data_IF_677126256349
#
_entry.id   IF_677126256349
#
_cell.length_a   1.000
_cell.length_b   1.000
_cell.length_c   1.000
_cell.angle_alpha   90.00
_cell.angle_beta   90.00
_cell.angle_gamma   90.00
#
_symmetry.space_group_name_H-M   'P 1'
#
loop_
_entity.id
_entity.type
_entity.pdbx_description
1 polymer ?
#
# COMPACT_ATOMS: atom_id res chain seq x y z
N UNK A 1 60.45 13.66 -17.21
CA UNK A 1 59.58 13.84 -18.34
C UNK A 1 57.84 13.22 -18.52
N UNK A 2 57.29 13.70 -18.39
CA UNK A 2 55.67 13.26 -18.09
C UNK A 2 55.03 14.98 -18.57
N UNK A 3 54.43 14.49 -20.02
CA UNK A 3 53.30 15.27 -20.75
C UNK A 3 52.22 15.44 -20.51
N UNK A 4 52.22 16.68 -20.02
CA UNK A 4 50.73 16.97 -19.12
C UNK A 4 49.73 17.59 -20.29
N UNK A 5 48.94 16.46 -20.74
CA UNK A 5 47.76 16.77 -21.99
C UNK A 5 46.63 17.71 -21.07
N UNK A 6 46.79 18.63 -21.35
CA UNK A 6 45.24 19.73 -20.67
C UNK A 6 44.23 19.48 -21.95
N UNK A 7 43.17 18.64 -21.39
CA UNK A 7 41.71 18.90 -22.12
C UNK A 7 41.41 19.76 -21.67
N UNK A 8 41.06 20.77 -22.26
CA UNK A 8 39.69 22.22 -21.94
C UNK A 8 38.71 21.57 -22.53
N UNK A 9 37.78 21.47 -21.43
CA UNK A 9 36.03 21.28 -21.78
C UNK A 9 35.75 22.30 -21.80
N UNK A 10 35.39 23.47 -23.25
CA UNK A 10 34.59 24.33 -23.09
C UNK A 10 33.13 24.28 -23.59
N UNK A 11 32.04 24.14 -22.41
CA UNK A 11 30.80 24.59 -23.46
C UNK A 11 30.54 25.87 -23.55
N UNK A 12 30.63 25.75 -24.59
CA UNK A 12 29.83 26.93 -25.29
C UNK A 12 28.18 26.95 -25.75
N UNK A 13 27.42 27.78 -25.30
CA UNK A 13 26.35 27.83 -25.35
C UNK A 13 26.11 28.77 -26.20
N UNK A 14 25.29 28.48 -27.23
CA UNK A 14 25.52 29.24 -28.87
C UNK A 14 24.25 30.21 -28.47
N UNK A 15 24.25 31.61 -28.28
CA UNK A 15 23.04 32.49 -28.26
C UNK A 15 23.15 33.03 -29.62
N UNK A 16 22.64 33.12 -30.75
CA UNK A 16 22.93 33.58 -32.15
C UNK A 16 21.54 34.92 -32.00
N UNK A 17 22.95 36.15 -32.05
CA UNK A 17 22.23 37.01 -32.28
C UNK A 17 22.49 37.50 -33.63
N UNK A 18 21.69 37.85 -34.48
CA UNK A 18 22.13 38.73 -36.15
C UNK A 18 22.30 39.91 -35.43
N UNK A 19 23.36 40.76 -36.15
CA UNK A 19 23.31 41.93 -36.42
C UNK A 19 24.64 42.70 -37.34
N UNK A 20 24.32 42.92 -38.21
CA UNK A 20 24.83 43.01 -39.45
C UNK A 20 26.13 44.10 -39.55
N UNK A 21 27.27 43.76 -40.08
CA UNK A 21 28.11 44.43 -40.14
C UNK A 21 28.23 45.11 -41.32
N UNK A 22 28.86 46.48 -41.44
CA UNK A 22 28.66 47.50 -42.46
C UNK A 22 30.63 47.55 -42.68
N UNK A 23 30.90 47.13 -44.01
CA UNK A 23 32.43 47.07 -44.36
C UNK A 23 32.67 48.34 -44.11
N UNK A 24 33.62 48.84 -43.49
CA UNK A 24 34.94 49.59 -44.14
C UNK A 24 35.93 49.62 -42.53
N UNK A 25 37.82 49.03 -43.52
CA UNK A 25 38.77 48.61 -42.73
C UNK A 25 39.35 50.58 -42.02
N UNK A 26 40.06 49.88 -40.95
CA UNK A 26 41.00 50.62 -40.74
C UNK A 26 41.65 49.36 -39.42
N UNK A 27 42.96 49.20 -39.58
CA UNK A 27 44.15 48.36 -38.35
C UNK A 27 44.36 49.46 -37.42
N UNK A 28 43.68 48.51 -36.66
CA UNK A 28 44.17 49.50 -35.09
C UNK A 28 44.43 48.54 -34.09
N UNK A 29 45.73 48.31 -33.64
CA UNK A 29 45.79 47.35 -32.46
C UNK A 29 45.57 47.93 -30.83
N UNK A 30 44.63 47.21 -30.42
CA UNK A 30 44.70 48.22 -28.48
C UNK A 30 44.99 46.60 -27.86
N UNK A 31 45.77 47.30 -27.07
CA UNK A 31 46.96 46.63 -25.69
C UNK A 31 45.70 46.33 -25.07
N UNK A 32 46.02 44.79 -25.00
CA UNK A 32 44.67 43.91 -24.21
C UNK A 32 45.52 43.90 -22.81
N UNK A 33 44.99 44.71 -21.32
CA UNK A 33 44.93 44.83 -20.56
C UNK A 33 44.73 43.40 -19.80
N UNK A 34 45.41 42.41 -19.49
CA UNK A 34 44.68 41.20 -18.90
C UNK A 34 44.73 41.33 -17.21
N UNK A 35 43.01 41.51 -16.93
CA UNK A 35 42.95 41.41 -16.16
C UNK A 35 42.90 40.66 -14.97
N UNK A 36 43.22 40.38 -14.07
CA UNK A 36 43.66 39.31 -13.49
C UNK A 36 42.39 38.08 -13.07
N UNK A 37 42.04 37.39 -13.88
CA UNK A 37 41.32 36.38 -13.48
C UNK A 37 41.44 35.91 -12.62
N UNK A 38 41.19 35.60 -11.51
CA UNK A 38 41.28 34.72 -10.30
C UNK A 38 40.46 32.95 -10.97
N UNK A 39 41.80 32.20 -11.25
CA UNK A 39 41.25 30.71 -11.56
C UNK A 39 41.00 30.37 -10.16
N UNK A 40 39.83 30.58 -9.93
CA UNK A 40 39.51 29.32 -8.90
C UNK A 40 39.66 27.76 -9.22
N UNK A 41 40.95 27.54 -8.80
CA UNK A 41 41.09 26.06 -9.15
C UNK A 41 39.88 25.16 -8.69
N UNK A 42 39.36 24.73 -9.28
CA UNK A 42 38.39 23.59 -8.82
C UNK A 42 39.28 22.73 -8.46
N UNK A 43 39.10 22.39 -6.95
CA UNK A 43 39.64 21.40 -5.90
C UNK A 43 39.50 20.20 -6.40
N UNK A 44 41.23 19.81 -7.14
CA UNK A 44 41.31 18.01 -7.41
C UNK A 44 40.23 17.28 -6.95
N UNK A 45 40.27 16.08 -7.85
CA UNK A 45 38.98 14.99 -7.52
C UNK A 45 40.26 14.15 -7.02
N UNK A 46 40.04 14.04 -5.73
CA UNK A 46 40.86 12.96 -4.70
C UNK A 46 41.55 11.80 -5.13
N UNK A 47 42.11 11.33 -4.75
CA UNK A 47 42.13 9.74 -5.72
C UNK A 47 40.88 8.64 -5.02
N UNK A 48 40.90 7.81 -6.01
CA UNK A 48 40.15 6.82 -5.50
C UNK A 48 40.04 6.34 -3.88
N UNK A 49 41.23 6.20 -3.71
CA UNK A 49 42.01 5.44 -2.46
C UNK A 49 41.45 6.76 -1.11
N UNK A 50 41.59 7.57 -1.14
CA UNK A 50 41.53 8.93 -0.24
C UNK A 50 39.83 8.99 -0.17
N UNK A 51 39.31 9.13 -1.09
CA UNK A 51 37.71 8.89 -1.21
C UNK A 51 37.20 7.84 -0.42
N UNK A 52 37.63 6.90 -0.52
CA UNK A 52 37.34 5.63 -0.30
C UNK A 52 37.65 5.85 1.62
N UNK A 53 38.31 6.34 2.05
CA UNK A 53 38.77 6.59 3.10
C UNK A 53 38.16 7.16 3.96
N UNK A 54 37.72 8.74 3.33
CA UNK A 54 37.41 9.54 3.83
C UNK A 54 35.68 9.44 4.04
N UNK A 55 35.09 8.32 3.10
CA UNK A 55 33.92 7.66 3.26
C UNK A 55 33.72 7.00 4.33
N UNK A 56 34.64 5.94 4.31
CA UNK A 56 34.66 4.94 5.41
C UNK A 56 34.77 5.49 7.18
N UNK A 57 35.41 7.21 6.95
CA UNK A 57 35.38 7.53 8.44
C UNK A 57 34.25 8.04 8.54
N UNK A 58 33.43 8.75 7.43
CA UNK A 58 32.34 9.36 7.51
C UNK A 58 31.09 8.33 7.58
N UNK A 59 30.68 7.39 7.50
CA UNK A 59 30.19 6.11 7.77
C UNK A 59 30.36 5.54 9.55
N UNK A 60 31.22 5.57 9.89
CA UNK A 60 32.12 5.29 11.37
C UNK A 60 31.40 6.67 11.95
N UNK A 61 31.69 7.60 11.80
CA UNK A 61 30.66 8.81 12.71
C UNK A 61 29.62 8.44 12.18
N UNK A 62 29.07 8.32 11.23
CA UNK A 62 27.68 8.29 11.22
C UNK A 62 27.06 7.31 12.04
N UNK A 63 27.66 6.15 12.02
CA UNK A 63 27.22 4.89 12.84
C UNK A 63 27.42 5.42 14.74
N UNK A 64 28.30 5.88 14.98
CA UNK A 64 28.46 6.44 16.55
C UNK A 64 27.36 7.20 16.93
N UNK A 65 26.92 7.87 16.12
CA UNK A 65 26.37 9.12 16.27
C UNK A 65 24.85 8.97 16.60
N UNK A 66 24.29 7.68 15.24
CA UNK A 66 23.20 7.24 14.79
C UNK A 66 22.99 5.94 15.25
N UNK A 67 23.74 5.59 15.21
CA UNK A 67 23.63 3.86 15.70
C UNK A 67 24.14 3.04 14.56
N UNK A 68 24.15 1.77 14.37
CA UNK A 68 24.74 0.80 13.88
C UNK A 68 23.41 0.66 12.85
N UNK A 69 23.80 0.35 11.45
CA UNK A 69 22.78 0.33 10.36
C UNK A 69 22.03 1.43 10.05
N UNK A 70 22.54 2.76 10.27
CA UNK A 70 22.16 4.17 10.09
C UNK A 70 22.08 4.36 8.41
N UNK A 71 23.73 3.59 7.72
CA UNK A 71 23.80 4.05 6.59
C UNK A 71 24.34 2.10 6.07
N UNK A 72 23.84 1.93 4.74
CA UNK A 72 24.38 0.71 4.38
C UNK A 72 23.86 0.76 2.84
N UNK A 73 24.92 -0.17 2.39
CA UNK A 73 24.75 0.10 0.75
C UNK A 73 24.13 -1.20 0.61
N UNK A 74 22.80 -0.49 -0.77
CA UNK A 74 21.41 -1.11 -0.86
C UNK A 74 21.82 -2.46 -1.94
N UNK A 75 22.92 -2.82 -1.87
CA UNK A 75 23.32 -4.21 -2.31
C UNK A 75 23.66 -5.34 -1.00
N UNK A 76 23.91 -4.97 0.06
CA UNK A 76 24.19 -5.64 1.36
C UNK A 76 22.67 -5.85 1.76
N UNK A 77 21.62 -5.09 1.82
CA UNK A 77 20.16 -5.34 1.84
C UNK A 77 19.70 -6.23 0.79
N UNK A 78 19.84 -7.82 1.30
CA UNK A 78 19.62 -8.97 0.47
C UNK A 78 17.79 -8.53 0.38
N UNK A 79 17.44 -8.62 -0.56
CA UNK A 79 15.86 -8.50 -1.06
C UNK A 79 15.32 -8.51 0.15
N UNK A 80 14.91 -7.60 0.93
CA UNK A 80 14.27 -7.22 1.93
C UNK A 80 12.69 -7.30 1.07
N UNK A 81 12.53 -8.67 1.54
CA UNK A 81 11.03 -9.12 1.31
C UNK A 81 9.96 -8.10 2.01
N UNK A 82 9.03 -7.66 1.76
CA UNK A 82 8.10 -6.73 2.44
C UNK A 82 7.29 -7.14 2.92
N UNK A 83 7.28 -7.60 3.88
CA UNK A 83 5.97 -8.16 5.14
C UNK A 83 4.87 -7.63 4.65
N UNK A 84 3.71 -8.51 4.50
CA UNK A 84 2.64 -8.15 4.02
C UNK A 84 1.41 -8.83 4.72
N UNK A 85 0.41 -8.51 4.60
CA UNK A 85 -1.10 -8.97 5.01
C UNK A 85 -2.29 -9.29 3.97
N UNK A 86 -2.50 -10.27 3.55
CA UNK A 86 -3.34 -10.51 2.64
C UNK A 86 -4.78 -10.11 2.88
N UNK A 87 -5.34 -9.79 1.67
CA UNK A 87 -6.33 -8.63 1.17
C UNK A 87 -7.78 -9.26 1.49
N UNK A 88 -7.98 -10.74 1.94
CA UNK A 88 -8.87 -11.81 2.25
C UNK A 88 -8.79 -12.68 0.63
N UNK A 89 -8.54 -11.80 -0.02
CA UNK A 89 -8.72 -12.24 -1.65
C UNK A 89 -7.63 -12.23 -2.37
N UNK A 90 -7.28 -13.65 -3.15
CA UNK A 90 -6.16 -13.99 -4.05
C UNK A 90 -5.72 -13.33 -5.06
N UNK A 91 -7.21 -12.91 -6.14
CA UNK A 91 -7.09 -11.58 -7.04
C UNK A 91 -6.12 -10.16 -6.44
N UNK A 92 -7.07 -9.56 -5.39
CA UNK A 92 -6.09 -8.72 -5.23
C UNK A 92 -4.81 -8.56 -4.40
N UNK A 93 -4.38 -9.66 -3.92
CA UNK A 93 -3.08 -10.15 -3.24
C UNK A 93 -1.96 -10.32 -4.58
N UNK A 94 -2.46 -11.06 -5.46
CA UNK A 94 -1.78 -11.21 -6.78
C UNK A 94 -1.27 -9.57 -7.11
N UNK A 95 -2.56 -8.86 -7.45
CA UNK A 95 -2.73 -7.36 -8.58
C UNK A 95 -1.42 -6.19 -7.14
N UNK A 96 -1.52 -6.53 -6.27
CA UNK A 96 -0.46 -6.02 -5.09
C UNK A 96 0.99 -6.12 -5.42
N UNK A 97 0.75 -7.73 -5.34
CA UNK A 97 1.98 -8.14 -6.37
C UNK A 97 3.33 -8.36 -4.77
N UNK A 98 2.79 -8.34 -3.79
CA UNK A 98 3.78 -8.90 -2.52
C UNK A 98 2.90 -9.66 -1.89
N UNK A 99 2.03 -10.48 -2.21
CA UNK A 99 0.36 -11.45 -1.26
C UNK A 99 0.03 -10.41 -0.33
N UNK A 100 -0.44 -8.76 -0.69
CA UNK A 100 -1.58 -8.32 0.62
C UNK A 100 -0.55 -6.92 0.56
N UNK A 101 -1.16 -6.18 1.76
CA UNK A 101 -1.21 -4.94 2.25
C UNK A 101 0.84 -4.73 2.64
N UNK A 102 1.37 -4.05 2.42
CA UNK A 102 2.18 -3.87 3.10
C UNK A 102 2.36 -3.49 4.49
N UNK A 103 3.32 -4.24 5.55
CA UNK A 103 3.53 -3.94 6.33
C UNK A 103 4.33 -2.20 6.65
N UNK A 104 3.80 -1.61 7.64
CA UNK A 104 4.75 -0.19 8.04
C UNK A 104 4.56 0.81 7.20
N UNK A 105 3.01 0.34 6.25
CA UNK A 105 2.65 1.78 5.11
C UNK A 105 1.25 1.98 5.81
N UNK A 106 1.14 3.26 5.06
CA UNK A 106 0.02 4.22 4.66
C UNK A 106 -0.98 3.04 3.39
N UNK A 107 -1.75 3.03 3.52
CA UNK A 107 -2.94 2.27 2.37
C UNK A 107 -3.95 3.34 2.10
N UNK A 108 -4.36 3.84 1.18
CA UNK A 108 -5.41 4.30 0.60
C UNK A 108 -6.33 3.74 -0.21
N UNK A 109 -7.58 3.54 0.75
CA UNK A 109 -8.80 2.54 -0.26
C UNK A 109 -9.74 4.01 -0.64
N UNK A 110 -10.17 3.84 -1.72
CA UNK A 110 -11.05 5.05 -2.51
C UNK A 110 -11.89 4.45 -3.03
N UNK A 111 -13.10 4.63 -3.91
CA UNK A 111 -14.25 4.67 -4.34
C UNK A 111 -15.26 5.57 -4.22
N UNK A 112 -16.27 5.11 -4.91
CA UNK A 112 -17.85 5.00 -4.91
C UNK A 112 -18.45 4.98 -3.47
N UNK A 113 -19.71 5.32 -3.14
CA UNK A 113 -20.77 4.57 -2.26
C UNK A 113 -20.89 3.49 -2.75
N UNK A 114 -21.30 2.49 -1.69
CA UNK A 114 -21.48 0.63 -2.08
C UNK A 114 -20.62 0.11 -2.66
N UNK A 115 -19.09 0.93 -3.16
CA UNK A 115 -18.28 -0.33 -3.50
C UNK A 115 -17.70 -1.34 -2.94
N UNK A 116 -17.67 -1.27 -1.99
CA UNK A 116 -16.71 -2.30 -0.83
C UNK A 116 -15.44 -1.61 -0.25
N UNK A 117 -15.62 -0.75 0.16
CA UNK A 117 -14.18 -0.07 0.80
C UNK A 117 -14.43 -0.38 1.77
N UNK A 118 -15.50 -0.75 3.05
CA UNK A 118 -15.06 -0.53 4.64
C UNK A 118 -14.92 -2.75 4.41
N UNK A 119 -15.72 -3.19 3.43
CA UNK A 119 -15.79 -4.89 3.29
C UNK A 119 -14.87 -5.09 3.10
N UNK A 120 -13.72 -4.75 2.48
CA UNK A 120 -12.27 -4.45 2.06
C UNK A 120 -11.55 -4.42 3.18
N UNK A 121 -11.41 -3.32 3.55
CA UNK A 121 -10.74 -3.20 5.18
C UNK A 121 -11.29 -4.12 6.11
N UNK A 122 -12.34 -4.46 6.42
CA UNK A 122 -12.63 -5.73 7.56
C UNK A 122 -12.00 -7.02 6.98
N UNK A 123 -12.28 -7.47 5.71
CA UNK A 123 -11.03 -8.87 5.37
C UNK A 123 -9.92 -8.43 5.98
N UNK A 124 -9.12 -7.84 5.58
CA UNK A 124 -7.66 -7.24 6.12
C UNK A 124 -7.67 -7.42 7.54
N UNK A 125 -8.59 -6.55 8.25
CA UNK A 125 -8.83 -6.83 9.72
C UNK A 125 -8.27 -8.48 9.96
N UNK A 126 -9.58 -8.79 9.41
CA UNK A 126 -10.10 -10.15 9.89
C UNK A 126 -9.00 -11.12 9.06
N UNK A 127 -7.87 -11.20 8.27
CA UNK A 127 -6.88 -11.69 7.92
C UNK A 127 -5.39 -11.18 8.54
N UNK A 128 -5.35 -10.22 9.60
CA UNK A 128 -4.51 -10.19 10.07
C UNK A 128 -4.74 -10.38 11.76
N UNK A 129 -5.93 -10.74 12.60
CA UNK A 129 -6.36 -11.31 13.63
C UNK A 129 -6.36 -12.66 13.19
N UNK A 130 -6.54 -12.95 11.85
CA UNK A 130 -6.32 -14.68 12.24
C UNK A 130 -4.36 -15.28 12.02
N UNK A 131 -4.07 -14.05 11.88
CA UNK A 131 -2.76 -14.42 11.68
C UNK A 131 -1.83 -13.67 13.38
N UNK A 132 -2.79 -13.95 14.38
CA UNK A 132 -2.62 -13.51 15.94
C UNK A 132 -2.02 -11.68 15.77
N UNK A 133 -3.03 -11.16 14.66
CA UNK A 133 -2.44 -9.72 15.01
C UNK A 133 -3.54 -8.81 15.49
N UNK A 134 -2.81 -7.94 16.27
CA UNK A 134 -4.08 -6.69 16.96
C UNK A 134 -4.13 -5.84 15.95
N UNK A 135 -5.71 -5.49 15.70
CA UNK A 135 -6.26 -4.59 15.03
C UNK A 135 -7.23 -3.35 15.61
N UNK A 136 -7.10 -2.30 14.85
CA UNK A 136 -7.72 -1.31 15.79
C UNK A 136 -8.97 -0.43 13.72
N UNK A 137 -10.26 0.06 14.75
CA UNK A 137 -10.95 0.23 13.67
C UNK A 137 -11.21 2.12 14.18
N UNK A 138 -10.82 2.94 13.67
CA UNK A 138 -11.76 4.56 13.97
C UNK A 138 -12.29 5.05 12.89
N UNK A 139 -13.80 4.37 13.59
CA UNK A 139 -15.17 4.43 13.18
C UNK A 139 -15.89 6.51 12.98
N UNK A 140 -15.36 7.25 12.13
CA UNK A 140 -15.77 8.15 12.32
C UNK A 140 -16.85 8.42 11.43
N UNK A 141 -17.66 7.50 10.66
CA UNK A 141 -19.07 7.81 10.58
C UNK A 141 -19.94 7.21 11.17
N UNK A 142 -19.66 6.34 12.17
CA UNK A 142 -20.03 5.51 13.43
C UNK A 142 -21.34 4.66 13.01
N UNK A 143 -20.90 3.78 11.67
CA UNK A 143 -21.23 2.97 10.02
C UNK A 143 -21.38 1.81 10.50
N UNK A 144 -20.08 1.24 11.83
CA UNK A 144 -19.52 0.08 11.61
C UNK A 144 -21.00 -1.03 11.87
N UNK A 145 -20.91 -1.97 11.10
CA UNK A 145 -22.33 -2.89 11.69
C UNK A 145 -21.31 -3.95 12.36
N UNK A 146 -21.06 -4.50 13.64
CA UNK A 146 -20.86 -6.11 14.29
C UNK A 146 -20.92 -7.08 13.76
N UNK A 147 -22.30 -7.17 13.25
CA UNK A 147 -23.06 -8.45 12.89
C UNK A 147 -22.21 -8.75 11.43
N UNK A 148 -22.13 -8.26 10.36
CA UNK A 148 -21.48 -8.10 9.36
C UNK A 148 -20.21 -7.93 9.22
N UNK A 149 -19.27 -7.63 10.49
CA UNK A 149 -18.08 -7.58 10.60
C UNK A 149 -17.92 -9.14 11.19
N UNK A 150 -18.27 -9.67 11.89
CA UNK A 150 -18.43 -11.13 12.32
C UNK A 150 -18.59 -12.11 11.18
N UNK A 151 -20.01 -11.54 10.49
CA UNK A 151 -19.63 -12.32 9.19
C UNK A 151 -18.57 -12.40 8.19
N UNK A 152 -17.79 -12.16 8.18
CA UNK A 152 -16.58 -11.70 7.38
C UNK A 152 -15.57 -12.30 8.14
N UNK A 153 -15.35 -12.58 9.18
CA UNK A 153 -14.36 -13.08 9.94
C UNK A 153 -13.78 -12.16 10.94
N UNK A 154 -14.46 -11.23 10.81
CA UNK A 154 -13.54 -10.33 11.99
C UNK A 154 -13.50 -10.62 13.57
N UNK A 155 -12.43 -11.02 14.25
CA UNK A 155 -13.13 -10.78 15.82
C UNK A 155 -13.61 -9.91 16.68
N UNK A 156 -14.73 -9.83 16.52
CA UNK A 156 -15.25 -8.42 16.80
C UNK A 156 -14.94 -8.22 18.77
N UNK A 157 -14.88 -9.31 19.42
CA UNK A 157 -14.51 -8.99 20.84
C UNK A 157 -12.93 -8.78 21.06
N UNK A 158 -12.02 -8.78 20.14
CA UNK A 158 -10.63 -8.53 20.12
C UNK A 158 -10.40 -7.33 19.29
N UNK A 159 -11.82 -7.22 18.55
CA UNK A 159 -11.15 -5.65 17.62
C UNK A 159 -11.38 -4.09 18.48
N UNK A 160 -10.53 -3.16 18.70
CA UNK A 160 -10.14 -2.43 19.18
C UNK A 160 -11.60 -1.26 18.25
N UNK A 161 -12.15 -0.60 18.86
CA UNK A 161 -13.17 0.71 18.38
C UNK A 161 -12.96 1.65 18.56
N UNK A 162 -12.80 2.66 18.26
CA UNK A 162 -12.91 3.82 18.50
C UNK A 162 -14.14 4.58 17.90
N UNK A 163 -14.82 6.01 18.54
CA UNK A 163 -15.55 6.70 17.59
C UNK A 163 -15.46 7.92 17.93
N UNK A 164 -14.45 8.94 17.16
CA UNK A 164 -14.34 10.15 17.89
C UNK A 164 -15.15 11.19 17.16
N UNK A 165 -15.24 12.70 18.18
CA UNK A 165 -16.30 13.44 17.56
C UNK A 165 -15.37 14.40 16.41
N UNK A 166 -14.02 14.50 16.93
CA UNK A 166 -13.39 15.42 15.37
C UNK A 166 -12.27 14.73 14.85
N UNK A 167 -11.99 15.54 13.97
CA UNK A 167 -10.76 14.44 13.19
C UNK A 167 -9.25 14.82 13.94
N UNK A 168 -9.53 15.54 15.01
CA UNK A 168 -8.07 15.88 15.41
C UNK A 168 -8.04 14.79 16.70
N UNK A 169 -8.88 14.55 16.90
CA UNK A 169 -9.02 13.26 18.34
C UNK A 169 -8.96 12.08 17.38
N UNK A 170 -9.67 11.87 16.20
CA UNK A 170 -9.27 10.45 15.21
C UNK A 170 -7.65 10.07 15.24
N UNK A 171 -7.23 11.13 14.49
CA UNK A 171 -5.74 11.21 14.38
C UNK A 171 -4.86 11.47 15.45
N UNK A 172 -4.96 11.82 16.29
CA UNK A 172 -4.10 11.37 17.53
C UNK A 172 -4.81 10.32 17.99
N UNK A 173 -5.50 9.94 18.26
CA UNK A 173 -6.05 8.48 18.48
C UNK A 173 -5.28 7.54 17.89
N UNK A 174 -5.18 7.60 16.62
CA UNK A 174 -4.15 6.58 15.43
C UNK A 174 -3.17 6.56 15.76
N UNK A 175 -2.41 7.97 15.53
CA UNK A 175 -1.25 8.39 16.07
C UNK A 175 -0.79 7.58 17.52
N UNK A 176 -1.06 7.33 18.47
CA UNK A 176 -0.69 7.04 19.97
C UNK A 176 -1.27 5.17 19.66
N UNK A 177 -2.12 5.45 19.23
CA UNK A 177 -2.31 3.22 18.42
C UNK A 177 -0.84 2.47 18.44
N UNK A 178 -0.33 3.74 17.13
CA UNK A 178 0.87 2.92 16.11
C UNK A 178 1.86 3.70 17.30
N UNK A 179 1.64 4.78 17.82
CA UNK A 179 3.09 4.55 18.58
C UNK A 179 3.26 3.33 19.44
N UNK A 180 2.41 2.86 20.07
CA UNK A 180 2.47 1.58 20.82
C UNK A 180 2.81 0.44 20.62
N UNK A 181 3.18 0.47 19.47
CA UNK A 181 3.83 -0.86 18.19
C UNK A 181 3.09 -2.50 18.48
N UNK A 182 2.03 -1.96 19.02
CA UNK A 182 1.34 -3.18 19.58
C UNK A 182 0.19 -3.51 18.85
N UNK A 183 -0.51 -2.38 17.66
CA UNK A 183 -0.96 -2.27 16.72
C UNK A 183 -0.72 -2.61 15.25
N UNK A 184 -1.02 -4.27 14.69
CA UNK A 184 -0.70 -4.79 13.13
C UNK A 184 -1.55 -3.68 12.14
N UNK A 185 -2.76 -3.39 12.57
CA UNK A 185 -3.60 -3.13 11.50
C UNK A 185 -4.36 -1.79 12.51
N UNK A 186 -4.28 -0.44 11.57
CA UNK A 186 -5.58 0.67 12.15
C UNK A 186 -6.36 0.90 10.75
N UNK A 187 -7.47 0.81 10.97
CA UNK A 187 -8.44 1.47 9.71
C UNK A 187 -8.87 2.97 10.19
N UNK A 188 -9.25 3.63 9.42
CA UNK A 188 -9.59 4.80 9.20
C UNK A 188 -10.99 5.05 8.22
N UNK A 189 -12.11 5.09 8.69
CA UNK A 189 -13.17 4.64 8.14
C UNK A 189 -14.29 6.50 8.39
N UNK A 190 -14.27 7.48 7.69
CA UNK A 190 -13.82 7.73 6.41
C UNK A 190 -12.86 8.72 6.69
N UNK A 191 -11.63 9.25 5.42
CA UNK A 191 -11.06 10.82 5.69
C UNK A 191 -12.35 11.78 5.66
N UNK A 192 -13.45 11.38 5.04
CA UNK A 192 -14.53 12.44 4.26
C UNK A 192 -15.43 12.84 6.14
N UNK A 193 -15.13 12.16 6.48
CA UNK A 193 -15.76 12.06 7.90
C UNK A 193 -14.94 13.11 9.05
N UNK A 194 -13.16 13.12 8.68
CA UNK A 194 -12.96 13.52 9.72
C UNK A 194 -12.73 15.22 9.71
N UNK A 195 -13.92 15.57 10.26
CA UNK A 195 -14.58 17.18 10.11
C UNK A 195 -13.27 17.59 11.70
N UNK A 196 -12.28 18.74 11.03
CA UNK A 196 -12.01 19.62 11.89
C UNK A 196 -12.69 19.96 13.43
N UNK A 197 -12.21 20.43 14.43
CA UNK A 197 -12.89 20.86 15.78
C UNK A 197 -13.68 22.33 15.36
N UNK A 198 -12.65 23.03 14.70
CA UNK A 198 -13.39 24.15 14.38
C UNK A 198 -14.13 24.74 13.31
N UNK A 199 -14.48 23.84 12.71
CA UNK A 199 -15.89 23.32 11.49
C UNK A 199 -16.92 22.59 12.76
N UNK A 200 -16.31 22.29 13.05
CA UNK A 200 -17.49 21.54 14.19
C UNK A 200 -18.31 23.01 15.29
N UNK A 201 -17.44 23.52 15.85
CA UNK A 201 -17.35 24.77 16.80
C UNK A 201 -17.88 26.16 16.09
N UNK A 202 -17.90 26.00 14.79
CA UNK A 202 -17.95 27.40 13.95
C UNK A 202 -19.59 27.29 13.69
N UNK A 203 -20.05 28.51 13.22
CA UNK A 203 -21.69 28.49 13.06
C UNK A 203 -22.10 28.14 11.48
N UNK A 204 -22.89 27.60 11.42
CA UNK A 204 -23.64 27.61 9.99
C UNK A 204 -23.56 28.45 9.39
N UNK A 205 -22.48 28.09 7.67
CA UNK A 205 -22.12 28.70 6.62
C UNK A 205 -21.01 29.73 7.01
N UNK A 206 -20.26 30.14 7.97
CA UNK A 206 -18.46 29.77 8.17
C UNK A 206 -17.75 28.88 6.95
N UNK A 207 -16.86 29.60 6.69
CA UNK A 207 -16.06 29.36 5.59
C UNK A 207 -14.73 28.45 6.25
N UNK A 208 -14.90 27.57 6.13
CA UNK A 208 -13.52 26.44 7.02
C UNK A 208 -12.81 26.23 5.61
N UNK A 209 -11.96 26.66 4.29
CA UNK A 209 -11.29 26.22 3.31
C UNK A 209 -9.97 26.13 3.95
N UNK A 210 -9.81 24.61 3.24
CA UNK A 210 -9.00 23.93 3.68
C UNK A 210 -7.68 23.30 4.96
N UNK A 211 -9.14 23.47 5.98
CA UNK A 211 -8.38 23.07 7.45
C UNK A 211 -8.56 21.58 7.06
N UNK A 212 -9.26 20.85 7.00
CA UNK A 212 -9.13 19.42 6.68
C UNK A 212 -7.72 19.12 6.23
N UNK A 213 -7.36 19.48 4.72
CA UNK A 213 -6.11 19.65 4.45
C UNK A 213 -5.03 19.98 5.16
N UNK A 214 -5.01 20.50 5.96
CA UNK A 214 -3.75 20.96 6.64
C UNK A 214 -3.70 19.65 7.88
N UNK A 215 -4.94 19.29 8.25
CA UNK A 215 -5.28 18.77 9.70
C UNK A 215 -4.51 17.23 9.04
N UNK A 216 -5.01 16.58 8.03
CA UNK A 216 -4.60 15.73 7.67
C UNK A 216 -2.55 15.54 6.84
N UNK A 217 -2.08 16.71 6.30
CA UNK A 217 -0.97 17.06 6.59
C UNK A 217 -0.09 16.67 7.55
N UNK A 218 -0.12 17.50 8.35
CA UNK A 218 0.07 17.46 10.20
C UNK A 218 -0.08 15.68 10.29
N UNK A 219 -1.34 15.16 10.36
CA UNK A 219 -1.21 13.79 11.29
C UNK A 219 -0.34 13.16 10.36
N UNK A 220 -0.80 13.09 8.57
CA UNK A 220 0.29 12.38 8.13
C UNK A 220 1.84 11.95 8.09
N UNK A 221 2.55 13.67 8.40
CA UNK A 221 3.91 13.59 8.90
C UNK A 221 4.25 12.92 10.00
N UNK A 222 3.44 13.05 11.16
CA UNK A 222 3.84 12.00 12.41
C UNK A 222 3.41 10.17 12.04
N UNK A 223 2.71 10.37 11.62
CA UNK A 223 1.83 8.85 11.71
C UNK A 223 3.04 7.64 10.76
N UNK A 224 3.30 8.56 9.57
CA UNK A 224 4.16 7.77 8.48
C UNK A 224 5.66 7.54 9.16
N UNK A 225 6.34 8.46 10.17
CA UNK A 225 7.27 8.57 10.88
C UNK A 225 7.30 6.94 11.95
N UNK A 226 6.02 7.20 11.93
CA UNK A 226 5.86 5.79 13.32
C UNK A 226 5.87 4.48 12.34
N UNK A 227 5.04 4.39 11.71
CA UNK A 227 4.27 2.59 10.70
C UNK A 227 5.60 2.42 10.41
N UNK A 228 6.96 3.13 10.21
CA UNK A 228 7.94 2.22 9.60
C UNK A 228 8.70 1.47 10.40
N UNK A 229 8.75 2.35 12.10
CA UNK A 229 9.58 1.52 13.12
C UNK A 229 8.34 0.31 13.50
N UNK A 230 7.34 0.58 13.78
CA UNK A 230 6.23 -0.39 14.32
C UNK A 230 5.51 -1.68 13.52
N UNK A 231 6.02 -1.52 12.01
CA UNK A 231 5.33 -2.21 11.25
C UNK A 231 3.82 -2.36 10.85
N UNK A 232 3.40 -1.34 11.29
CA UNK A 232 1.77 -0.94 11.58
C UNK A 232 1.20 -1.15 10.02
N UNK A 233 0.24 -1.35 9.39
CA UNK A 233 -0.25 -1.08 8.42
C UNK A 233 -1.37 0.34 8.76
N UNK A 234 -1.60 1.26 8.18
CA UNK A 234 -2.53 2.78 8.13
C UNK A 234 -3.34 2.53 6.71
N UNK A 235 -4.61 1.93 7.06
CA UNK A 235 -5.43 1.82 5.96
C UNK A 235 -6.33 3.25 5.76
N UNK A 236 -6.32 4.06 5.00
CA UNK A 236 -7.21 5.56 5.19
C UNK A 236 -8.10 5.21 4.01
N UNK A 237 -9.78 4.69 4.46
CA UNK A 237 -10.85 4.73 3.62
C UNK A 237 -11.26 5.96 2.98
N UNK A 238 -11.66 6.08 1.47
CA UNK A 238 -12.10 7.83 1.24
C UNK A 238 -13.09 7.43 0.62
N UNK A 239 -13.59 8.61 0.17
CA UNK A 239 -14.92 8.94 -0.94
C UNK A 239 -14.06 9.85 -2.11
N UNK A 240 -15.02 9.38 -3.34
CA UNK A 240 -15.10 10.23 -4.31
C UNK A 240 -15.71 11.60 -4.29
N UNK A 241 -15.29 12.54 -4.55
CA UNK A 241 -15.93 13.78 -4.88
C UNK A 241 -15.66 14.10 -6.62
N UNK A 242 -17.11 15.05 -6.74
CA UNK A 242 -16.64 15.52 -8.26
C UNK A 242 -16.33 17.03 -8.39
N UNK A 243 -15.48 16.91 -8.86
CA UNK A 243 -14.95 18.97 -8.85
C UNK A 243 -15.92 19.33 -10.56
N UNK A 244 -16.52 20.16 -9.95
CA UNK A 244 -17.44 21.18 -10.43
C UNK A 244 -16.60 21.79 -11.93
N UNK A 245 -16.73 22.29 -12.90
CA UNK A 245 -16.29 23.18 -14.03
C UNK A 245 -14.94 21.82 -14.58
N UNK A 246 -14.47 21.02 -14.30
CA UNK A 246 -13.37 20.34 -14.72
C UNK A 246 -14.14 19.86 -16.69
N UNK A 247 -13.70 20.62 -17.70
CA UNK A 247 -13.38 20.59 -18.85
C UNK A 247 -12.82 19.42 -19.68
N UNK A 248 -11.04 19.18 -18.78
CA UNK A 248 -10.55 18.36 -19.37
C UNK A 248 -9.48 17.24 -18.05
N UNK A 249 -9.56 16.39 -18.45
CA UNK A 249 -9.00 15.22 -17.17
C UNK A 249 -10.08 14.55 -16.64
N UNK A 250 -9.72 13.63 -15.54
CA UNK A 250 -10.93 13.12 -14.30
C UNK A 250 -11.48 14.74 -13.64
N UNK A 251 -13.00 14.66 -13.52
CA UNK A 251 -13.26 15.28 -12.14
C UNK A 251 -13.48 14.94 -11.02
N UNK A 252 -13.00 13.54 -10.85
CA UNK A 252 -13.06 13.17 -9.42
C UNK A 252 -12.02 13.19 -8.49
N UNK A 253 -11.99 13.48 -7.29
CA UNK A 253 -10.97 13.67 -6.33
C UNK A 253 -11.48 12.95 -5.10
N UNK A 254 -10.79 13.21 -4.15
CA UNK A 254 -10.87 12.62 -2.51
C UNK A 254 -10.81 13.51 -1.91
N UNK A 255 -11.49 13.74 -0.53
CA UNK A 255 -11.09 14.55 0.14
C UNK A 255 -10.06 14.37 1.16
N UNK A 256 -9.65 15.48 2.09
CA UNK A 256 -8.70 15.40 2.91
C UNK A 256 -7.03 15.92 2.18
N UNK A 257 -7.38 16.71 1.07
CA UNK A 257 -6.22 17.31 -0.07
C UNK A 257 -5.34 16.45 -0.37
N UNK A 258 -4.35 16.49 -1.12
CA UNK A 258 -3.24 16.11 -1.46
C UNK A 258 -2.19 15.28 -0.61
N UNK A 259 -1.96 15.79 0.47
CA UNK A 259 -1.55 15.02 1.20
C UNK A 259 -0.92 13.27 1.58
N UNK A 260 -2.73 12.46 1.45
CA UNK A 260 -2.87 11.40 1.95
C UNK A 260 -2.18 10.64 0.01
N UNK A 261 -2.35 11.55 -1.00
CA UNK A 261 -2.06 11.02 -2.27
C UNK A 261 -0.73 10.86 -2.16
N UNK A 262 0.08 11.32 -1.33
CA UNK A 262 1.80 11.46 -1.83
C UNK A 262 2.23 10.41 -0.45
N UNK A 263 1.65 10.76 0.63
CA UNK A 263 2.18 9.65 1.63
C UNK A 263 1.73 8.20 1.77
N UNK A 264 0.81 7.90 0.87
CA UNK A 264 0.23 6.76 0.71
C UNK A 264 1.34 5.72 0.27
N UNK A 265 1.34 4.57 0.39
CA UNK A 265 2.16 3.62 -0.39
C UNK A 265 1.48 2.82 -1.57
N UNK A 266 0.22 2.39 -1.16
CA UNK A 266 -0.24 1.66 -2.22
C UNK A 266 -1.82 2.48 -2.14
N UNK A 267 -2.17 2.77 -3.41
CA UNK A 267 -3.67 3.23 -3.70
C UNK A 267 -4.67 2.06 -4.75
N UNK A 268 -5.82 2.27 -3.78
CA UNK A 268 -6.62 0.88 -4.32
C UNK A 268 -8.27 1.92 -4.63
N UNK A 269 -7.84 2.12 -5.95
CA UNK A 269 -9.76 2.26 -6.69
C UNK A 269 -10.44 0.99 -6.44
N UNK A 270 -11.59 1.18 -5.97
CA UNK A 270 -12.60 0.09 -5.87
C UNK A 270 -13.57 0.64 -6.49
N UNK A 271 -14.26 -0.45 -7.27
CA UNK A 271 -15.60 0.25 -7.80
C UNK A 271 -16.44 -1.39 -8.37
N UNK A 272 -17.88 -1.29 -7.59
CA UNK A 272 -18.69 -2.41 -8.31
C UNK A 272 -19.24 -1.96 -10.05
N UNK A 273 -19.03 -3.07 -10.64
CA UNK A 273 -18.91 -3.02 -12.15
C UNK A 273 -20.46 -3.68 -12.44
N UNK A 274 -20.67 -4.97 -12.03
CA UNK A 274 -22.21 -5.56 -11.89
C UNK A 274 -22.77 -6.06 -10.80
N UNK A 275 -23.87 -6.23 -10.92
CA UNK A 275 -24.90 -6.66 -10.09
C UNK A 275 -24.96 -8.42 -10.06
N UNK A 276 -24.47 -9.47 -9.04
CA UNK A 276 -24.57 -10.58 -8.77
C UNK A 276 -26.09 -10.63 -8.75
N UNK A 277 -27.23 -11.88 -8.87
CA UNK A 277 -28.13 -12.19 -9.21
C UNK A 277 -28.51 -13.54 -9.26
N UNK A 278 -28.90 -14.49 -7.81
CA UNK A 278 -30.06 -15.47 -8.07
C UNK A 278 -31.27 -15.41 -7.59
N UNK A 279 -31.76 -16.32 -8.40
CA UNK A 279 -33.14 -16.62 -8.53
C UNK A 279 -34.10 -15.27 -8.35
N UNK A 280 -33.33 -14.22 -9.42
CA UNK A 280 -34.11 -12.57 -9.59
C UNK A 280 -33.88 -12.01 -8.49
N UNK A 281 -33.25 -12.56 -7.87
CA UNK A 281 -33.12 -10.79 -6.24
C UNK A 281 -31.16 -11.24 -6.45
N UNK A 282 -31.17 -9.78 -6.25
CA UNK A 282 -29.70 -9.53 -6.18
C UNK A 282 -29.05 -9.77 -4.82
N UNK A 283 -27.98 -10.68 -4.84
CA UNK A 283 -27.22 -11.33 -3.86
C UNK A 283 -26.00 -10.53 -3.44
N UNK A 284 -25.67 -9.96 -4.64
CA UNK A 284 -24.14 -9.53 -4.55
C UNK A 284 -23.71 -8.64 -5.64
N UNK A 285 -22.43 -8.09 -5.94
CA UNK A 285 -21.91 -7.22 -6.68
C UNK A 285 -20.11 -7.97 -7.41
N UNK A 286 -20.43 -7.60 -7.97
CA UNK A 286 -19.17 -8.37 -8.91
C UNK A 286 -18.02 -6.51 -9.39
N UNK A 287 -16.87 -6.40 -8.76
CA UNK A 287 -16.04 -5.84 -7.79
C UNK A 287 -14.97 -5.65 -9.22
N UNK A 288 -14.30 -4.48 -9.22
CA UNK A 288 -13.10 -4.83 -9.88
C UNK A 288 -12.48 -3.46 -8.98
N UNK A 289 -10.95 -3.79 -8.33
CA UNK A 289 -10.23 -2.85 -7.78
C UNK A 289 -8.78 -2.86 -8.90
N UNK A 290 -8.44 -1.49 -8.62
CA UNK A 290 -7.21 -1.12 -9.93
C UNK A 290 -6.03 -0.67 -8.46
N UNK A 291 -5.22 -0.60 -9.08
CA UNK A 291 -3.79 -0.37 -7.83
C UNK A 291 -3.34 1.10 -8.58
N UNK A 292 -3.97 2.22 -8.18
CA UNK A 292 -3.47 3.05 -8.94
C UNK A 292 -1.56 3.79 -9.10
N UNK A 293 -1.56 3.40 -7.53
CA UNK A 293 -0.51 3.75 -6.72
C UNK A 293 0.61 2.43 -6.45
N UNK A 294 1.53 1.96 -6.32
CA UNK A 294 2.32 1.11 -5.57
C UNK A 294 3.67 1.44 -5.61
N UNK A 295 4.24 1.80 -4.33
CA UNK A 295 5.82 1.80 -4.17
C UNK A 295 6.39 0.44 -4.18
N UNK A 296 5.17 -0.68 -3.38
CA UNK A 296 6.33 -1.58 -3.43
C UNK A 296 6.39 -3.45 -4.48
N UNK A 297 5.52 -2.86 -5.40
CA UNK A 297 5.86 -3.50 -6.62
C UNK A 297 5.18 -2.60 -8.17
N UNK A 298 5.14 -3.18 -9.32
CA UNK A 298 4.58 -2.78 -10.48
C UNK A 298 2.92 -2.00 -10.16
N UNK A 299 2.76 -0.88 -10.67
CA UNK A 299 1.54 -0.58 -9.98
C UNK A 299 0.76 -0.70 -11.93
N UNK A 300 -0.55 -0.30 -11.43
CA UNK A 300 -1.95 -0.24 -12.75
C UNK A 300 -2.23 -1.89 -12.56
N UNK A 301 -2.40 -2.60 -12.20
CA UNK A 301 -2.64 -3.75 -11.78
C UNK A 301 -4.08 -3.75 -11.99
N UNK A 302 -5.29 -4.83 -11.99
CA UNK A 302 -6.26 -4.43 -12.11
C UNK A 302 -7.00 -6.48 -11.26
N UNK A 303 -7.54 -6.21 -10.36
CA UNK A 303 -8.48 -7.57 -10.24
C UNK A 303 -10.06 -7.55 -9.91
N UNK A 304 -10.64 -8.58 -10.20
CA UNK A 304 -11.71 -8.56 -10.01
C UNK A 304 -12.51 -9.81 -9.36
N UNK A 305 -13.40 -9.44 -8.09
CA UNK A 305 -13.96 -10.37 -7.54
C UNK A 305 -15.81 -10.25 -7.12
N UNK A 306 -15.89 -11.28 -6.74
CA UNK A 306 -17.58 -11.08 -6.40
C UNK A 306 -17.83 -10.52 -4.29
N UNK A 307 -18.26 -9.85 -4.12
CA UNK A 307 -19.32 -9.21 -2.77
C UNK A 307 -20.12 -10.00 -2.61
N UNK A 308 -20.12 -10.69 -1.48
CA UNK A 308 -21.48 -11.64 -1.36
C UNK A 308 -22.38 -10.55 -0.48
N UNK A 309 -23.44 -10.14 -0.57
CA UNK A 309 -23.99 -9.47 0.56
C UNK A 309 -24.45 -9.96 2.14
N UNK A 310 -23.97 -9.44 3.31
CA UNK A 310 -24.05 -10.13 4.19
C UNK A 310 -22.72 -11.10 4.69
N UNK A 311 -22.36 -11.74 3.47
CA UNK A 311 -20.90 -12.25 3.93
C UNK A 311 -19.75 -12.03 3.25
N UNK A 312 -19.68 -10.90 2.63
CA UNK A 312 -18.10 -9.65 2.23
C UNK A 312 -17.56 -11.03 0.90
N UNK A 313 -16.26 -10.84 0.47
CA UNK A 313 -15.44 -11.18 -0.42
C UNK A 313 -15.24 -12.60 -0.72
N UNK A 314 -16.27 -13.09 -1.79
CA UNK A 314 -15.92 -14.48 -2.08
C UNK A 314 -14.61 -15.10 -2.21
N UNK A 315 -14.44 -15.82 -1.26
CA UNK A 315 -12.64 -16.23 -1.94
C UNK A 315 -12.85 -17.41 -2.64
N UNK A 316 -13.76 -18.31 -2.76
CA UNK A 316 -14.08 -19.66 -3.37
C UNK A 316 -13.85 -19.13 -4.85
N UNK A 317 -14.79 -17.86 -4.99
CA UNK A 317 -14.67 -17.25 -6.44
C UNK A 317 -13.65 -16.76 -7.02
N UNK A 318 -12.97 -16.17 -6.01
CA UNK A 318 -11.63 -15.18 -6.31
C UNK A 318 -10.81 -16.42 -6.77
N UNK A 319 -10.76 -17.76 -6.20
CA UNK A 319 -9.94 -18.65 -6.50
C UNK A 319 -9.96 -19.77 -7.51
N UNK A 320 -11.25 -19.97 -7.69
CA UNK A 320 -12.02 -20.24 -8.88
C UNK A 320 -11.39 -19.34 -9.79
N UNK A 321 -11.65 -18.02 -10.49
CA UNK A 321 -11.27 -17.34 -11.70
C UNK A 321 -9.83 -17.40 -11.51
N UNK A 322 -8.92 -16.64 -10.56
CA UNK A 322 -7.50 -17.01 -10.09
C UNK A 322 -6.76 -18.26 -11.09
N UNK A 323 -7.32 -19.62 -10.56
CA UNK A 323 -7.20 -20.85 -10.84
C UNK A 323 -7.07 -21.34 -12.34
N UNK A 324 -8.44 -20.58 -12.56
CA UNK A 324 -8.12 -20.86 -14.20
C UNK A 324 -7.18 -19.68 -14.72
N UNK A 325 -6.96 -18.55 -13.81
CA UNK A 325 -6.27 -17.78 -15.42
C UNK A 325 -4.47 -17.84 -15.20
N UNK A 326 -4.56 -18.79 -14.03
CA UNK A 326 -2.56 -19.30 -13.55
C UNK A 326 -2.83 -20.79 -14.08
N UNK A 327 -3.67 -21.48 -14.99
CA UNK A 327 -3.84 -22.47 -15.57
C UNK A 327 -3.92 -23.81 -14.54
N UNK A 328 -4.29 -23.55 -13.21
CA UNK A 328 -4.06 -24.77 -12.03
C UNK A 328 -5.91 -25.19 -12.40
N UNK A 329 -6.66 -24.66 -12.30
CA UNK A 329 -8.11 -24.93 -12.68
C UNK A 329 -8.26 -25.16 -14.11
N UNK A 330 -8.62 -26.19 -14.56
CA UNK A 330 -8.84 -26.53 -16.25
C UNK A 330 -10.43 -25.78 -16.40
N UNK A 331 -10.66 -24.88 -17.54
CA UNK A 331 -12.25 -25.12 -17.73
C UNK A 331 -12.14 -25.47 -19.28
N UNK A 332 -13.15 -26.58 -18.98
CA UNK A 332 -13.45 -27.38 -20.65
C UNK A 332 -14.94 -26.67 -20.97
N UNK A 333 -15.08 -25.80 -22.12
CA UNK A 333 -16.77 -25.84 -21.66
C UNK A 333 -17.26 -24.96 -20.53
N UNK A 334 -18.67 -26.11 -19.95
CA UNK A 334 -18.77 -25.45 -18.93
C UNK A 334 -18.50 -25.80 -17.48
N UNK A 335 -17.18 -27.15 -17.76
CA UNK A 335 -17.26 -27.84 -16.43
C UNK A 335 -15.42 -27.37 -16.32
N UNK A 336 -15.19 -27.29 -14.48
CA UNK A 336 -14.31 -26.88 -14.17
C UNK A 336 -13.54 -27.78 -13.71
N UNK A 337 -12.05 -28.23 -13.63
CA UNK A 337 -11.75 -29.62 -13.08
C UNK A 337 -9.90 -29.26 -12.76
N UNK A 338 -9.63 -29.68 -11.55
CA UNK A 338 -8.42 -30.02 -10.96
C UNK A 338 -7.49 -30.99 -10.70
N UNK A 339 -6.57 -30.75 -11.29
CA UNK A 339 -5.69 -32.45 -10.95
C UNK A 339 -6.64 -33.90 -11.83
N UNK A 340 -7.91 -33.81 -12.82
CA UNK A 340 -8.64 -34.63 -13.20
C UNK A 340 -9.50 -34.60 -12.20
N UNK A 341 -10.08 -34.27 -10.83
CA UNK A 341 -11.33 -33.97 -10.62
C UNK A 341 -12.61 -32.77 -10.86
N UNK A 342 -13.52 -33.62 -10.81
CA UNK A 342 -14.51 -32.06 -11.50
C UNK A 342 -14.84 -31.57 -10.60
N UNK A 343 -14.41 -30.28 -10.35
CA UNK A 343 -15.00 -29.40 -9.34
C UNK A 343 -16.74 -29.06 -9.51
N UNK A 344 -17.02 -29.12 -10.50
CA UNK A 344 -18.24 -28.52 -11.63
C UNK A 344 -18.42 -28.05 -12.04
N UNK A 345 -19.73 -28.33 -12.81
CA UNK A 345 -20.50 -27.66 -14.34
C UNK A 345 -20.92 -26.27 -13.37
N UNK A 346 -20.10 -25.32 -14.35
CA UNK A 346 -20.66 -24.11 -13.97
C UNK A 346 -19.61 -23.29 -12.68
N UNK A 347 -19.86 -22.23 -12.83
CA UNK A 347 -18.80 -21.45 -11.86
C UNK A 347 -19.10 -21.33 -10.41
N UNK A 348 -20.70 -21.39 -10.07
CA UNK A 348 -21.31 -21.53 -9.13
C UNK A 348 -21.08 -22.86 -8.44
N UNK A 349 -21.45 -24.09 -9.26
CA UNK A 349 -21.29 -25.32 -8.60
C UNK A 349 -19.94 -25.65 -8.65
N UNK A 350 -18.59 -24.78 -9.13
CA UNK A 350 -17.20 -25.11 -8.90
C UNK A 350 -16.92 -24.15 -7.54
N UNK A 351 -17.75 -23.35 -6.93
CA UNK A 351 -17.47 -22.19 -6.27
C UNK A 351 -18.36 -23.39 -4.48
N UNK A 352 -18.95 -23.73 -4.84
CA UNK A 352 -20.05 -24.79 -3.73
C UNK A 352 -18.93 -26.13 -3.52
N UNK A 353 -18.27 -26.71 -4.55
CA UNK A 353 -17.56 -27.48 -4.56
C UNK A 353 -16.25 -27.05 -3.50
N UNK A 354 -15.73 -25.91 -3.40
CA UNK A 354 -14.31 -25.35 -2.31
C UNK A 354 -14.85 -25.38 -0.97
N UNK A 355 -16.48 -24.93 -1.08
CA UNK A 355 -16.81 -24.41 0.44
C UNK A 355 -16.69 -26.22 0.98
N UNK A 356 -17.43 -26.36 0.21
CA UNK A 356 -17.82 -28.60 0.76
C UNK A 356 -16.51 -28.81 0.93
N UNK A 357 -15.29 -28.75 0.25
CA UNK A 357 -14.09 -29.08 0.54
C UNK A 357 -12.75 -28.42 0.81
N UNK A 358 -12.78 -27.95 2.16
CA UNK A 358 -11.98 -26.89 2.30
C UNK A 358 -10.50 -27.00 2.00
N UNK A 359 -10.05 -28.44 2.33
CA UNK A 359 -8.86 -28.88 1.95
C UNK A 359 -8.12 -28.60 0.67
N UNK A 360 -8.99 -28.68 -0.85
CA UNK A 360 -8.72 -28.55 -1.82
C UNK A 360 -8.38 -27.05 -2.21
N UNK A 361 -9.56 -26.03 -1.57
CA UNK A 361 -9.31 -25.45 -1.48
C UNK A 361 -8.02 -24.26 -1.14
N UNK A 362 -7.35 -24.83 0.91
CA UNK A 362 -6.52 -24.23 0.88
C UNK A 362 -4.71 -24.93 -0.44
N UNK A 363 -5.06 -26.24 -0.84
CA UNK A 363 -4.22 -26.92 -1.54
C UNK A 363 -3.94 -25.65 -2.92
N UNK A 364 -5.18 -25.59 -3.89
CA UNK A 364 -5.09 -24.60 -4.94
C UNK A 364 -4.44 -23.27 -4.49
N UNK A 365 -4.69 -22.50 -3.54
CA UNK A 365 -4.51 -21.18 -2.81
C UNK A 365 -2.70 -21.39 -2.69
N UNK A 366 -2.26 -22.59 -1.59
CA UNK A 366 -1.41 -22.35 -1.42
C UNK A 366 0.09 -22.75 -2.80
N UNK A 367 -0.83 -23.88 -3.90
CA UNK A 367 0.28 -23.75 -5.27
C UNK A 367 0.27 -22.63 -5.61
N UNK A 368 -1.31 -21.70 -6.03
CA UNK A 368 -0.56 -20.70 -6.67
C UNK A 368 0.11 -19.57 -5.82
N UNK A 369 0.01 -19.21 -4.86
CA UNK A 369 0.82 -18.40 -3.91
C UNK A 369 2.52 -19.29 -4.04
N UNK A 370 2.47 -20.13 -3.98
CA UNK A 370 4.07 -20.52 -3.89
C UNK A 370 4.43 -20.17 -5.61
N UNK A 371 4.11 -20.32 -6.98
CA UNK A 371 4.21 -20.27 -7.73
C UNK A 371 4.37 -18.80 -8.15
N UNK A 372 3.79 -17.65 -7.41
CA UNK A 372 3.25 -16.39 -7.55
C UNK A 372 4.80 -16.08 -6.61
N UNK A 373 5.77 -16.31 -6.00
CA UNK A 373 6.29 -16.02 -4.96
C UNK A 373 5.77 -14.94 -3.95
N UNK A 374 4.34 -15.36 -3.56
CA UNK A 374 3.62 -14.22 -2.70
C UNK A 374 3.41 -14.55 -1.46
N UNK A 375 4.41 -15.61 -0.87
CA UNK A 375 4.39 -15.81 0.50
C UNK A 375 3.75 -17.22 0.96
N UNK A 376 3.97 -18.11 2.04
CA UNK A 376 3.07 -18.94 2.43
C UNK A 376 2.24 -18.33 3.42
N UNK A 377 0.57 -18.92 2.77
CA UNK A 377 0.02 -18.63 3.95
C UNK A 377 0.60 -19.61 5.65
N UNK A 378 0.46 -18.98 6.36
CA UNK A 378 0.84 -19.47 7.77
C UNK A 378 -0.40 -20.80 7.84
N UNK A 379 -0.35 -21.82 7.28
CA UNK A 379 -0.89 -22.93 7.74
C UNK A 379 -1.09 -22.85 8.97
N UNK A 380 -2.88 -22.38 9.70
CA UNK A 380 -3.09 -22.83 11.03
C UNK A 380 -2.32 -23.91 11.72
N UNK A 381 -1.44 -23.69 13.11
CA UNK A 381 -1.39 -25.03 13.38
C UNK A 381 -1.73 -26.38 14.13
N UNK A 382 -2.76 -26.93 13.33
CA UNK A 382 -4.04 -27.42 14.03
C UNK A 382 -3.20 -28.83 14.99
N UNK A 383 -1.97 -28.80 15.24
CA UNK A 383 -1.46 -29.86 15.49
C UNK A 383 -0.96 -29.16 17.17
N UNK A 384 -2.13 -28.71 18.05
CA UNK A 384 -2.03 -28.42 19.60
C UNK A 384 -2.58 -29.43 20.39
N UNK A 385 -2.58 -30.40 19.78
CA UNK A 385 -3.90 -31.46 20.72
C UNK A 385 -3.45 -33.10 20.53
N UNK A 386 -2.11 -33.44 20.33
CA UNK A 386 -1.72 -34.54 20.35
C UNK A 386 -0.42 -34.73 21.11
N UNK A 387 -0.11 -33.81 22.69
CA UNK A 387 0.87 -34.52 23.50
C UNK A 387 0.28 -34.54 24.57
N UNK A 388 -0.52 -35.03 25.54
CA UNK A 388 -0.89 -34.96 26.30
C UNK A 388 -1.56 -36.14 27.43
N UNK A 389 -1.19 -37.32 26.67
CA UNK A 389 -1.60 -38.33 27.52
C UNK A 389 -0.67 -39.26 27.22
N UNK A 390 -0.04 -39.48 28.08
CA UNK A 390 0.99 -40.32 28.45
C UNK A 390 2.48 -40.37 29.56
N UNK A 391 1.96 -40.00 30.61
CA UNK A 391 2.57 -39.55 31.58
C UNK A 391 2.24 -39.52 33.13
N UNK A 392 1.12 -40.95 33.70
CA UNK A 392 0.83 -40.68 34.47
C UNK A 392 0.31 -42.53 35.13
N UNK A 393 1.57 -43.54 35.08
CA UNK A 393 1.38 -45.30 35.19
C UNK A 393 3.11 -45.65 35.52
N UNK A 394 3.84 -45.11 36.77
CA UNK A 394 4.07 -45.39 37.27
C UNK A 394 5.34 -45.00 38.46
N UNK A 395 4.51 -45.23 39.33
CA UNK A 395 4.70 -44.57 40.82
C UNK A 395 4.08 -45.80 41.70
N UNK A 396 4.57 -47.46 41.71
CA UNK A 396 3.92 -47.68 43.02
C UNK A 396 5.09 -49.12 42.67
N UNK A 397 6.32 -49.20 43.53
CA UNK A 397 6.75 -50.23 44.03
C UNK A 397 7.85 -49.71 44.92
#
# INVERSE_FOLDING_TARGET
>A
MFECTLTVCAEVQRHTLDVPFPSTGLTICPFITIGLFKIEICPRRTSSVERDKALDMALAQIERQFGEGSVMKMGERGQMKVEAVSSGSLAIDMALGIGGLPRGRVVEVYGPEASGKSTLAMHVVAEAQRTGGTCAYVDAEHAMDPEYAKNIGVDVDELLISQPDTGEQALEITDMLIRSGAIDVVVIDSVAALTPRAEIEGEMGDTHVGLQARLMSQALRKITANLNKTKTICIFINQLREKIGVMFGSPETTPGGRALKFYSSVRIDIRRIEAIKSDGEITGGRTRVKIVKNKVAPPFRQAEFDIMYGKGISREGSLVDVGVEQGFVKKSGAWYTYEGEQLGQGRENAKQFLTDNPEVMVEIDGRIRSQLGLGETIEGDDNADIEAEDELDAVDD
#
